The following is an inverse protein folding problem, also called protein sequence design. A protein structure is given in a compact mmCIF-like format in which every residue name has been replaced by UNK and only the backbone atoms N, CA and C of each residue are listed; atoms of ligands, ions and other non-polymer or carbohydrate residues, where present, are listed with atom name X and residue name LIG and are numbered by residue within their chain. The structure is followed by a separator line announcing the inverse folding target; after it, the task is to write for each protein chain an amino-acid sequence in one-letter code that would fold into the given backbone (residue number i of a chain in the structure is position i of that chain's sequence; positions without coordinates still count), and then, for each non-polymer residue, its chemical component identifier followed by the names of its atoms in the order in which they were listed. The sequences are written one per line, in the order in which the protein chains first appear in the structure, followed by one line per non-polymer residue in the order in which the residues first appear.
data_IF_233371767925
#
_entry.id   IF_233371767925
#
_cell.length_a   1.000
_cell.length_b   1.000
_cell.length_c   1.000
_cell.angle_alpha   90.00
_cell.angle_beta   90.00
_cell.angle_gamma   90.00
#
_symmetry.space_group_name_H-M   'P 1'
#
loop_
_entity.id
_entity.type
_entity.pdbx_description
1 polymer ?
#
# COMPACT_ATOMS: atom_id res chain seq x y z
N UNK A 1 -11.42 6.12 -4.38
CA UNK A 1 -11.47 5.36 -5.18
C UNK A 1 -12.14 4.34 -5.61
N UNK A 2 -12.43 3.01 -5.27
CA UNK A 2 -13.19 1.94 -5.39
C UNK A 2 -14.71 2.74 -5.85
N UNK A 3 -15.41 3.27 -4.86
CA UNK A 3 -16.56 3.93 -4.95
C UNK A 3 -16.99 4.88 -6.13
N UNK A 4 -15.64 5.73 -6.22
CA UNK A 4 -15.66 6.27 -7.53
C UNK A 4 -15.85 5.78 -9.23
N UNK A 5 -15.67 4.59 -8.93
CA UNK A 5 -15.38 3.59 -10.23
C UNK A 5 -16.33 2.59 -10.31
N UNK A 6 -16.73 2.91 -9.20
CA UNK A 6 -18.19 1.36 -9.13
C UNK A 6 -17.89 0.19 -8.94
N UNK A 7 -17.22 -0.14 -7.93
CA UNK A 7 -16.32 -1.87 -7.52
C UNK A 7 -16.49 -1.68 -6.42
N UNK A 8 -16.78 -3.35 -5.81
CA UNK A 8 -16.60 -3.31 -4.06
C UNK A 8 -14.73 -3.41 -4.19
N UNK A 9 -14.90 -3.36 -2.89
CA UNK A 9 -13.15 -3.22 -1.98
C UNK A 9 -13.01 -3.90 -1.35
N UNK A 10 -12.48 -5.23 -1.70
CA UNK A 10 -12.03 -6.26 -0.41
C UNK A 10 -10.25 -5.65 -0.02
N UNK A 11 -10.51 -5.58 1.40
CA UNK A 11 -8.63 -5.64 2.29
C UNK A 11 -8.91 -6.99 2.70
N UNK A 12 -7.92 -7.62 2.24
CA UNK A 12 -7.44 -8.67 2.68
C UNK A 12 -6.04 -8.87 3.44
N UNK A 13 -6.03 -8.30 4.93
CA UNK A 13 -4.83 -8.22 5.22
C UNK A 13 -3.87 -9.14 6.07
N UNK A 14 -2.59 -9.40 6.63
CA UNK A 14 -1.54 -10.28 6.85
C UNK A 14 -2.55 -11.70 7.65
N UNK A 15 -3.15 -11.18 8.52
CA UNK A 15 -4.08 -11.89 9.39
C UNK A 15 -5.42 -12.79 8.61
N UNK A 16 -5.51 -12.63 7.56
CA UNK A 16 -6.70 -13.35 6.94
C UNK A 16 -5.56 -14.22 5.65
N UNK A 17 -4.83 -13.92 5.58
CA UNK A 17 -3.98 -14.76 4.60
C UNK A 17 -3.39 -15.98 4.68
N UNK A 18 -3.66 -16.87 4.37
CA UNK A 18 -2.89 -18.55 4.62
C UNK A 18 -1.97 -18.73 3.83
N UNK A 19 -0.72 -19.60 3.89
CA UNK A 19 0.40 -20.00 3.10
C UNK A 19 1.94 -19.44 3.18
N UNK A 20 2.70 -19.88 2.83
CA UNK A 20 3.97 -19.99 3.55
C UNK A 20 4.87 -18.97 2.64
N UNK A 21 4.04 -18.67 1.07
CA UNK A 21 5.03 -17.74 0.19
C UNK A 21 3.94 -16.72 0.26
N UNK A 22 4.29 -15.58 -0.43
CA UNK A 22 3.47 -14.49 -1.04
C UNK A 22 2.44 -14.66 -2.14
N UNK A 23 3.07 -15.81 -2.46
CA UNK A 23 2.45 -16.33 -3.79
C UNK A 23 1.23 -17.29 -3.79
N UNK A 24 1.40 -18.06 -2.68
CA UNK A 24 0.07 -19.14 -2.05
C UNK A 24 -0.58 -17.68 -1.31
N UNK A 25 -0.37 -17.28 -0.66
CA UNK A 25 -1.52 -16.02 0.19
C UNK A 25 -1.70 -15.27 -0.46
N UNK A 26 -1.65 -14.77 -1.87
CA UNK A 26 -2.15 -13.69 -3.09
C UNK A 26 -3.42 -14.51 -3.37
N UNK A 27 -2.73 -16.04 -4.13
CA UNK A 27 -3.49 -17.04 -4.81
C UNK A 27 -4.43 -17.32 -4.04
N UNK A 28 -4.18 -17.52 -3.27
CA UNK A 28 -5.55 -17.95 -2.16
C UNK A 28 -6.74 -17.18 -1.55
N UNK A 29 -6.15 -15.65 -1.58
CA UNK A 29 -7.10 -14.92 -1.24
C UNK A 29 -7.94 -14.30 -2.57
N UNK A 30 -7.10 -14.23 -3.76
CA UNK A 30 -7.67 -14.38 -5.23
C UNK A 30 -8.99 -15.65 -5.46
N UNK A 31 -8.90 -16.91 -4.86
CA UNK A 31 -9.78 -18.45 -5.02
C UNK A 31 -10.65 -17.94 -4.09
N UNK A 32 -10.37 -17.48 -2.70
CA UNK A 32 -11.58 -16.91 -1.89
C UNK A 32 -12.55 -15.56 -2.65
N UNK A 33 -12.23 -14.71 -3.47
CA UNK A 33 -12.57 -13.79 -4.14
C UNK A 33 -13.47 -14.53 -5.24
N UNK A 34 -12.75 -14.94 -5.70
CA UNK A 34 -13.63 -15.74 -6.69
C UNK A 34 -14.77 -16.57 -6.64
N UNK A 35 -14.67 -17.57 -5.63
CA UNK A 35 -15.49 -17.94 -4.75
C UNK A 35 -16.79 -17.40 -4.34
N UNK A 36 -16.98 -16.24 -4.11
CA UNK A 36 -17.70 -14.97 -3.40
C UNK A 36 -18.29 -15.09 -4.83
N UNK A 37 -18.05 -15.43 -5.93
CA UNK A 37 -19.15 -15.03 -7.23
C UNK A 37 -18.67 -13.94 -8.25
N UNK A 38 -17.41 -13.21 -7.50
CA UNK A 38 -16.73 -12.55 -8.59
C UNK A 38 -16.34 -13.16 -9.74
N UNK A 39 -16.57 -12.05 -10.84
CA UNK A 39 -16.24 -12.51 -12.60
C UNK A 39 -14.89 -11.89 -12.92
N UNK A 40 -14.67 -11.08 -12.28
CA UNK A 40 -13.30 -10.34 -12.67
C UNK A 40 -12.71 -9.73 -11.01
N UNK A 41 -11.45 -9.55 -10.90
CA UNK A 41 -10.57 -9.13 -9.93
C UNK A 41 -9.45 -7.68 -10.19
N UNK A 42 -9.15 -7.15 -9.83
CA UNK A 42 -8.10 -5.89 -9.86
C UNK A 42 -7.52 -6.02 -8.72
N UNK A 43 -6.31 -6.78 -8.29
CA UNK A 43 -5.29 -6.63 -7.35
C UNK A 43 -4.02 -5.35 -7.43
N UNK A 44 -4.07 -4.27 -6.12
CA UNK A 44 -3.65 -2.96 -6.44
C UNK A 44 -2.74 -3.17 -5.42
N UNK A 45 -1.55 -2.85 -5.61
CA UNK A 45 -0.42 -2.38 -5.05
C UNK A 45 -0.83 -1.23 -3.64
N UNK A 46 0.17 -1.11 -2.57
CA UNK A 46 -0.07 0.11 -1.94
C UNK A 46 0.87 1.04 -2.12
N UNK A 47 1.50 0.92 -2.44
CA UNK A 47 3.06 1.62 -2.91
C UNK A 47 3.17 2.36 -4.38
N UNK A 48 2.03 2.87 -4.69
CA UNK A 48 2.05 3.24 -6.35
C UNK A 48 1.17 4.74 -5.84
N UNK A 49 1.22 5.54 -5.54
CA UNK A 49 0.51 7.05 -5.15
C UNK A 49 -0.21 8.11 -6.23
N UNK A 50 0.63 7.09 -7.43
CA UNK A 50 0.14 7.79 -8.89
C UNK A 50 -1.08 7.04 -9.38
N UNK A 51 -1.74 6.12 -8.66
CA UNK A 51 -2.77 5.60 -9.34
C UNK A 51 -4.06 6.04 -8.50
N UNK A 52 -4.89 6.52 -9.68
CA UNK A 52 -6.09 7.38 -9.39
C UNK A 52 -7.36 6.42 -10.05
N UNK A 53 -8.44 7.32 -9.80
CA UNK A 53 -9.40 6.60 -10.40
C UNK A 53 -9.69 6.57 -12.07
N UNK A 54 -8.97 7.21 -12.47
CA UNK A 54 -9.03 7.40 -14.26
C UNK A 54 -7.95 5.98 -14.77
N UNK A 55 -6.98 5.94 -14.02
CA UNK A 55 -6.63 5.03 -14.59
C UNK A 55 -7.16 3.28 -13.76
N UNK A 56 -7.89 3.70 -12.42
CA UNK A 56 -8.65 2.03 -12.67
C UNK A 56 -9.62 1.90 -13.65
N UNK A 57 -9.85 3.01 -14.26
CA UNK A 57 -11.03 2.58 -14.95
C UNK A 57 -11.08 2.08 -16.24
N UNK A 58 -9.42 2.90 -16.69
CA UNK A 58 -8.79 2.41 -17.81
C UNK A 58 -8.46 1.18 -17.65
N UNK A 59 -8.06 0.39 -16.66
CA UNK A 59 -7.48 -0.86 -16.01
C UNK A 59 -9.04 -2.10 -16.26
N UNK A 60 -10.48 -1.60 -15.69
CA UNK A 60 -11.63 -1.85 -15.75
C UNK A 60 -12.00 -2.39 -17.24
N UNK A 61 -11.84 -1.03 -18.12
CA UNK A 61 -11.82 -1.29 -19.46
C UNK A 61 -11.46 -2.16 -19.73
N UNK A 62 -9.88 -2.13 -19.93
CA UNK A 62 -8.97 -3.03 -20.47
C UNK A 62 -9.21 -5.16 -19.97
N UNK A 63 -9.52 -5.04 -18.82
CA UNK A 63 -9.96 -6.55 -18.47
C UNK A 63 -11.24 -6.67 -18.80
N UNK A 64 -12.46 -6.02 -18.84
CA UNK A 64 -13.54 -6.59 -19.48
C UNK A 64 -13.20 -7.07 -20.95
N UNK A 65 -12.81 -6.12 -22.00
CA UNK A 65 -11.97 -6.85 -23.61
C UNK A 65 -11.16 -7.33 -23.44
N UNK A 66 -9.97 -7.84 -22.77
CA UNK A 66 -8.91 -8.95 -23.00
C UNK A 66 -9.25 -9.62 -21.88
N UNK A 67 -9.94 -9.85 -21.12
CA UNK A 67 -9.68 -10.84 -20.08
C UNK A 67 -8.55 -10.87 -18.63
N UNK A 68 -7.30 -9.87 -19.30
CA UNK A 68 -6.49 -9.66 -18.35
C UNK A 68 -5.85 -8.61 -18.45
N UNK A 69 -5.19 -7.63 -17.69
CA UNK A 69 -4.73 -6.37 -17.59
C UNK A 69 -3.66 -6.09 -16.57
N UNK A 70 -2.21 -5.92 -16.86
CA UNK A 70 -1.28 -5.74 -16.19
C UNK A 70 -0.94 -4.06 -15.94
N UNK A 71 -0.16 -3.36 -14.92
CA UNK A 71 0.17 -2.17 -14.75
C UNK A 71 1.64 -2.23 -14.65
N UNK A 72 2.24 -2.54 -15.27
CA UNK A 72 4.12 -2.90 -15.22
C UNK A 72 4.76 -1.82 -13.96
N UNK A 73 5.34 -1.94 -13.51
CA UNK A 73 6.39 -1.63 -12.33
C UNK A 73 7.64 -1.23 -12.93
N UNK A 74 8.59 -0.19 -12.24
CA UNK A 74 10.01 0.04 -12.98
C UNK A 74 10.68 -1.08 -13.03
N UNK A 75 10.26 -1.62 -11.89
CA UNK A 75 10.90 -2.71 -10.61
C UNK A 75 11.21 -3.98 -11.86
N UNK A 76 10.24 -3.91 -12.49
CA UNK A 76 10.18 -5.57 -13.12
C UNK A 76 8.51 -5.93 -12.69
N UNK A 77 7.90 -5.88 -11.52
CA UNK A 77 6.97 -6.02 -10.78
C UNK A 77 5.64 -5.55 -11.49
N UNK A 78 4.70 -5.35 -10.88
CA UNK A 78 3.50 -4.81 -11.59
C UNK A 78 2.92 -3.75 -10.03
N UNK A 79 2.27 -2.70 -10.63
CA UNK A 79 1.60 -2.31 -9.29
C UNK A 79 0.18 -2.47 -9.54
N UNK A 80 -0.37 -2.65 -10.78
CA UNK A 80 -1.71 -3.28 -10.89
C UNK A 80 -2.00 -4.96 -11.71
N UNK A 81 -2.70 -5.24 -11.45
CA UNK A 81 -3.28 -6.58 -12.18
C UNK A 81 -4.62 -7.29 -12.12
N UNK A 82 -4.43 -7.40 -13.10
CA UNK A 82 -6.62 -7.17 -13.80
C UNK A 82 -6.45 -9.23 -13.78
N UNK A 83 -7.55 -9.81 -13.28
CA UNK A 83 -7.95 -10.81 -14.29
C UNK A 83 -9.20 -11.67 -13.82
N UNK A 84 -9.92 -12.17 -15.19
CA UNK A 84 -10.74 -12.82 -14.86
C UNK A 84 -10.41 -14.24 -14.73
N UNK A 85 -12.17 -14.47 -14.22
CA UNK A 85 -12.15 -16.05 -13.56
C UNK A 85 -11.55 -17.50 -14.59
N UNK A 86 -11.33 -16.97 -15.47
CA UNK A 86 -11.68 -18.14 -16.63
C UNK A 86 -9.97 -18.22 -16.99
N UNK A 87 -9.37 -17.07 -16.44
CA UNK A 87 -8.04 -17.32 -16.50
C UNK A 87 -7.09 -17.70 -15.43
N UNK A 88 -7.55 -17.59 -14.41
CA UNK A 88 -7.12 -18.08 -12.66
C UNK A 88 -6.73 -19.37 -12.94
N UNK A 89 -5.60 -19.47 -12.13
CA UNK A 89 -5.44 -20.97 -11.60
C UNK A 89 -4.75 -21.01 -10.66
N UNK A 90 -4.95 -21.00 -9.17
CA UNK A 90 -4.49 -20.79 -8.30
C UNK A 90 -3.15 -21.17 -7.76
N UNK A 91 -2.65 -22.58 -8.24
CA UNK A 91 -1.38 -23.44 -8.65
C UNK A 91 -0.05 -22.82 -9.25
N UNK A 92 -0.63 -22.30 -10.46
CA UNK A 92 0.02 -21.90 -11.33
C UNK A 92 0.59 -20.50 -10.87
N UNK A 93 -0.37 -19.99 -10.14
CA UNK A 93 -0.12 -18.48 -9.51
C UNK A 93 0.97 -18.50 -8.41
N UNK A 94 0.41 -19.45 -7.85
CA UNK A 94 1.31 -19.78 -6.41
C UNK A 94 3.03 -20.01 -6.94
N UNK A 95 2.69 -20.63 -7.58
CA UNK A 95 4.57 -20.75 -8.34
C UNK A 95 5.12 -19.58 -9.15
N UNK A 96 4.07 -18.74 -9.25
CA UNK A 96 5.07 -17.31 -10.42
C UNK A 96 6.27 -17.17 -9.18
N UNK A 97 6.95 -16.13 -10.13
CA UNK A 97 8.31 -15.63 -9.44
C UNK A 97 7.63 -14.18 -8.68
N UNK A 98 7.12 -14.60 -7.54
CA UNK A 98 6.38 -13.04 -6.98
C UNK A 98 7.77 -12.37 -6.38
N UNK A 99 7.32 -10.91 -6.07
CA UNK A 99 8.59 -10.21 -5.27
C UNK A 99 9.93 -10.28 -5.95
N UNK A 100 9.92 -10.56 -7.24
CA UNK A 100 11.18 -9.87 -8.60
C UNK A 100 11.05 -9.40 -9.50
N UNK A 101 11.87 -8.76 -9.76
CA UNK A 101 12.35 -7.98 -10.99
C UNK A 101 11.69 -9.33 -12.62
N UNK A 102 11.09 -10.17 -12.55
CA UNK A 102 10.61 -10.75 -13.74
C UNK A 102 9.17 -11.02 -13.46
N UNK A 103 8.87 -10.82 -12.44
CA UNK A 103 7.50 -11.05 -12.15
C UNK A 103 6.19 -10.45 -13.68
N UNK A 104 6.64 -9.76 -13.77
CA UNK A 104 5.63 -8.59 -14.83
C UNK A 104 5.57 -9.90 -16.38
N UNK A 105 6.57 -10.45 -16.97
CA UNK A 105 7.09 -11.15 -17.41
C UNK A 105 6.49 -12.52 -17.61
N UNK A 106 6.20 -13.33 -16.22
CA UNK A 106 6.17 -14.61 -15.99
C UNK A 106 4.50 -14.33 -15.51
N UNK A 107 3.66 -13.37 -15.30
CA UNK A 107 2.51 -13.02 -15.42
C UNK A 107 2.13 -12.95 -17.01
N UNK A 108 2.24 -12.08 -17.45
CA UNK A 108 1.93 -11.93 -18.96
C UNK A 108 2.02 -13.24 -20.18
N UNK A 109 3.29 -14.05 -19.31
CA UNK A 109 3.34 -15.36 -20.08
C UNK A 109 2.09 -16.20 -19.34
N UNK A 110 1.83 -16.56 -18.21
CA UNK A 110 0.84 -17.14 -17.79
C UNK A 110 -0.74 -16.65 -17.91
N UNK A 111 -0.62 -15.71 -18.10
CA UNK A 111 -1.98 -15.07 -18.96
C UNK A 111 -2.10 -15.23 -20.61
N UNK A 112 -0.99 -15.23 -20.92
CA UNK A 112 -1.08 -15.74 -22.38
C UNK A 112 -1.47 -17.65 -22.39
N UNK A 113 -1.08 -17.80 -22.00
CA UNK A 113 -0.89 -19.43 -21.86
C UNK A 113 -2.60 -19.79 -21.58
N UNK A 114 -2.73 -19.28 -20.90
CA UNK A 114 -4.78 -19.66 -19.65
C UNK A 114 -5.36 -18.79 -21.27
N UNK A 115 -4.75 -18.17 -22.29
CA UNK A 115 -5.69 -17.95 -23.42
C UNK A 115 -6.22 -16.17 -23.43
N UNK A 116 -5.92 -15.53 -22.06
CA UNK A 116 -6.12 -14.54 -21.89
C UNK A 116 -5.36 -13.36 -22.94
N UNK A 117 -6.14 -12.56 -23.89
CA UNK A 117 -5.35 -11.08 -24.46
C UNK A 117 -5.05 -10.29 -23.20
N UNK A 118 -3.69 -10.26 -23.29
CA UNK A 118 -2.95 -9.34 -22.18
C UNK A 118 -3.35 -7.75 -22.72
N UNK A 119 -3.92 -7.03 -21.52
CA UNK A 119 -4.15 -5.17 -21.80
C UNK A 119 -2.79 -4.82 -20.99
N UNK A 120 -2.05 -3.51 -21.33
CA UNK A 120 -1.26 -3.07 -20.60
C UNK A 120 -1.37 -1.62 -20.16
N UNK A 121 -1.06 -1.31 -18.90
CA UNK A 121 -1.05 0.25 -18.91
C UNK A 121 -0.11 0.86 -18.91
N UNK A 122 0.15 2.65 -18.54
CA UNK A 122 1.37 2.81 -18.65
C UNK A 122 2.40 2.12 -17.16
N UNK A 123 3.57 2.03 -17.87
CA UNK A 123 4.51 2.12 -16.44
C UNK A 123 4.75 3.06 -15.57
N UNK A 124 4.25 2.47 -13.79
CA UNK A 124 4.42 3.53 -13.47
C UNK A 124 5.73 2.96 -12.23
N UNK A 125 6.23 4.31 -11.35
CA UNK A 125 7.24 3.57 -10.71
C UNK A 125 7.16 3.49 -9.47
N UNK A 126 7.24 2.58 -8.45
CA UNK A 126 7.17 2.18 -7.05
C UNK A 126 7.46 3.60 -6.03
N UNK A 127 7.32 3.51 -5.29
CA UNK A 127 8.34 4.33 -4.08
C UNK A 127 8.30 3.28 -2.88
N UNK A 128 9.70 2.61 -3.18
CA UNK A 128 10.79 2.02 -1.96
C UNK A 128 11.45 3.01 -1.56
N UNK A 129 11.89 4.01 -1.26
CA UNK A 129 13.21 4.62 -0.84
C UNK A 129 12.75 5.83 -1.48
N UNK A 130 13.76 6.95 -0.42
CA UNK A 130 13.70 8.33 -0.41
C UNK A 130 13.79 8.79 -1.71
N UNK A 131 14.15 8.19 -2.40
CA UNK A 131 14.84 8.84 -4.27
C UNK A 131 13.84 8.70 -4.71
N UNK A 132 13.14 7.47 -5.12
CA UNK A 132 11.83 7.50 -5.48
C UNK A 132 10.75 8.28 -4.67
N UNK A 133 10.28 8.24 -3.50
CA UNK A 133 9.47 9.54 -2.58
C UNK A 133 10.19 10.82 -3.86
N UNK A 134 11.33 11.24 -3.71
CA UNK A 134 11.62 12.42 -4.11
C UNK A 134 11.00 12.81 -5.83
N UNK A 135 11.21 11.47 -6.43
CA UNK A 135 11.33 11.60 -7.88
C UNK A 135 9.54 11.86 -7.89
N UNK A 136 8.47 11.09 -7.31
CA UNK A 136 7.31 11.07 -7.22
C UNK A 136 6.55 12.26 -7.21
N UNK A 137 7.34 13.03 -6.00
CA UNK A 137 7.01 14.29 -5.60
C UNK A 137 7.43 15.30 -6.72
N UNK A 138 8.14 15.68 -8.23
CA UNK A 138 8.54 16.13 -9.00
C UNK A 138 7.13 15.56 -10.16
N UNK A 139 6.30 14.74 -10.09
CA UNK A 139 5.34 14.10 -10.96
C UNK A 139 4.24 15.11 -11.09
N UNK A 140 3.42 14.91 -11.67
CA UNK A 140 1.86 15.56 -11.40
C UNK A 140 1.22 14.96 -10.58
N UNK A 141 1.30 14.59 -9.37
CA UNK A 141 0.58 14.11 -8.21
C UNK A 141 -0.14 15.00 -8.13
N UNK A 142 -2.14 14.08 -7.19
CA UNK A 142 -2.75 15.31 -6.90
C UNK A 142 -2.45 16.44 -5.46
N UNK A 143 -2.71 17.14 -5.61
CA UNK A 143 -2.39 18.56 -4.57
C UNK A 143 -2.24 17.71 -3.20
N UNK A 144 -3.55 17.15 -2.68
CA UNK A 144 -3.57 16.29 -1.14
C UNK A 144 -2.19 15.04 -1.32
N UNK A 145 -2.35 14.68 -2.16
CA UNK A 145 -1.10 13.51 -2.19
C UNK A 145 -0.14 14.09 -1.85
N UNK A 146 0.38 14.75 -3.22
CA UNK A 146 1.89 15.90 -2.89
C UNK A 146 1.99 16.49 -1.25
N UNK A 147 0.68 16.86 -0.80
CA UNK A 147 1.00 17.73 0.41
C UNK A 147 1.19 16.33 1.86
N UNK A 148 0.59 15.19 1.36
CA UNK A 148 1.29 14.04 2.64
C UNK A 148 2.25 13.27 2.14
N UNK A 149 2.80 13.03 0.75
CA UNK A 149 4.13 12.91 0.62
C UNK A 149 5.18 13.62 1.12
N UNK A 150 5.06 14.84 1.43
CA UNK A 150 5.96 15.68 1.83
C UNK A 150 5.86 15.85 3.16
N UNK A 151 4.87 15.63 3.47
CA UNK A 151 5.08 15.30 5.83
C UNK A 151 5.52 14.09 5.60
N UNK A 152 5.14 13.28 5.43
CA UNK A 152 6.20 11.83 5.39
C UNK A 152 7.69 12.17 4.65
N UNK A 153 8.03 12.45 3.74
CA UNK A 153 9.43 13.44 4.07
C UNK A 153 10.36 14.12 5.37
N UNK A 154 9.02 15.23 5.57
CA UNK A 154 10.06 15.96 6.55
C UNK A 154 9.92 15.28 8.01
N UNK A 155 10.03 13.84 8.22
CA UNK A 155 9.49 13.73 9.57
C UNK A 155 8.48 14.01 10.65
N UNK A 156 8.27 13.53 11.62
CA UNK A 156 6.95 14.26 12.57
C UNK A 156 8.01 15.14 12.71
N UNK A 157 7.08 16.36 13.20
CA UNK A 157 7.73 17.95 13.65
C UNK A 157 7.99 17.30 14.90
N UNK A 158 9.25 17.50 15.44
CA UNK A 158 9.85 17.68 16.91
C UNK A 158 8.65 18.02 17.63
N UNK A 159 8.15 17.58 18.35
CA UNK A 159 7.12 18.31 19.39
C UNK A 159 7.87 19.10 19.87
N UNK A 160 7.34 20.24 20.10
CA UNK A 160 8.28 21.39 20.91
C UNK A 160 8.07 20.86 22.33
N UNK A 161 8.92 21.25 23.32
CA UNK A 161 8.65 20.96 24.47
C UNK A 161 7.81 21.68 25.22
N UNK A 162 6.57 20.62 25.55
CA UNK A 162 5.34 21.41 26.37
C UNK A 162 5.63 21.57 27.91
N UNK A 163 6.92 22.38 27.95
CA UNK A 163 6.44 23.12 29.19
C UNK A 163 7.97 24.27 29.71
N UNK A 164 7.98 25.24 29.79
CA UNK A 164 9.24 25.70 30.63
C UNK A 164 9.06 25.27 31.87
N UNK A 165 10.65 24.72 32.17
CA UNK A 165 10.47 25.04 33.10
C UNK A 165 10.31 25.65 34.44
N UNK A 166 9.74 25.69 35.18
CA UNK A 166 9.44 26.87 36.52
C UNK A 166 10.60 27.36 36.84
N UNK A 167 10.70 28.74 37.02
CA UNK A 167 11.84 29.71 36.93
C UNK A 167 12.40 29.29 38.42
N UNK A 168 13.41 28.89 39.01
CA UNK A 168 14.13 29.08 40.12
C UNK A 168 13.38 30.13 40.80
N UNK A 169 12.58 30.08 42.21
CA UNK A 169 12.51 31.10 42.91
C UNK A 169 13.88 31.34 43.96
N UNK A 170 14.19 32.22 44.26
CA UNK A 170 15.26 32.79 45.19
C UNK A 170 15.01 32.61 46.29
N UNK A 171 15.31 31.20 47.42
CA UNK A 171 15.27 31.81 48.43
C UNK A 171 14.46 31.55 49.41
N UNK A 172 13.87 30.76 50.38
CA UNK A 172 13.00 30.84 51.45
C UNK A 172 14.14 29.80 52.62
N UNK A 173 14.51 30.72 53.53
CA UNK A 173 15.36 30.91 54.98
C UNK A 173 14.88 29.12 55.46
N UNK A 174 15.84 28.50 56.28
CA UNK A 174 15.62 27.36 56.57
C UNK A 174 14.74 27.29 58.26
N UNK A 175 13.28 27.24 58.46
CA UNK A 175 12.90 27.64 59.61
C UNK A 175 13.25 26.50 60.91
N UNK A 176 13.40 27.33 62.03
CA UNK A 176 14.35 26.61 63.24
C UNK A 176 12.86 25.67 63.68
N UNK A 177 13.47 24.55 64.67
CA UNK A 177 12.76 24.15 65.14
C UNK A 177 12.09 24.52 66.42
N UNK A 178 10.18 24.20 66.28
CA UNK A 178 9.79 24.62 67.80
C UNK A 178 10.36 23.41 68.69
N UNK A 179 10.45 23.71 69.91
CA UNK A 179 10.55 22.87 71.18
C UNK A 179 9.20 22.59 72.02
N UNK A 180 9.19 21.38 71.70
CA UNK A 180 7.84 21.03 72.66
C UNK A 180 7.99 21.17 74.28
N UNK A 181 7.04 21.34 74.23
CA UNK A 181 6.66 22.15 76.49
C UNK A 181 7.09 20.56 76.94
N UNK A 182 7.29 20.58 78.33
CA UNK A 182 7.60 19.40 79.06
C UNK A 182 6.66 18.44 79.56
N UNK A 183 7.05 17.07 79.97
CA UNK A 183 5.82 16.51 80.30
C UNK A 183 5.99 16.36 81.75
N UNK A 184 5.09 15.95 82.56
CA UNK A 184 4.64 16.26 84.09
C UNK A 184 4.10 14.63 83.88
#
# INVERSE_FOLDING_TARGET
MARQVGVDFICVDSSRQTGNTFGERLSGALQQAFASGYAQLLVIGNDCPQLDAARLRRALAALARTGAVLGPATDGGVYLLGVARAHFEARAWAALPWQTATLGRALARQLRTSGAAVGWLPELADIDNEQDLAHALRQALPWALRRALRRLRRGPAAAAPKNPAPADRPGAAPAQPRRGPPAY
#
